data_IF_291883665793
#
_entry.id   IF_291883665793
#
_cell.length_a   1.000
_cell.length_b   1.000
_cell.length_c   1.000
_cell.angle_alpha   90.00
_cell.angle_beta   90.00
_cell.angle_gamma   90.00
#
_symmetry.space_group_name_H-M   'P 1'
#
loop_
_entity.id
_entity.type
_entity.pdbx_description
1 polymer ?
#
# COMPACT_ATOMS: atom_id res chain seq x y z
N UNK A 1 29.10 22.92 -29.24
CA UNK A 1 29.57 22.23 -28.06
C UNK A 1 28.20 22.43 -27.25
N UNK A 2 27.30 21.37 -27.03
CA UNK A 2 26.11 21.60 -26.34
C UNK A 2 26.40 21.61 -24.66
N UNK A 3 26.96 22.53 -23.83
CA UNK A 3 26.99 21.76 -22.68
C UNK A 3 25.63 21.77 -22.18
N UNK A 4 26.11 20.45 -21.93
CA UNK A 4 24.84 19.35 -21.40
C UNK A 4 24.49 19.86 -19.94
N UNK A 5 24.07 20.79 -19.56
CA UNK A 5 23.32 21.51 -17.91
C UNK A 5 23.03 20.02 -17.33
N UNK A 6 23.54 19.99 -16.36
CA UNK A 6 23.25 18.98 -15.40
C UNK A 6 21.47 19.43 -15.08
N UNK A 7 20.68 18.88 -15.46
CA UNK A 7 19.44 18.51 -15.16
C UNK A 7 18.93 17.93 -13.87
N UNK A 8 19.32 18.82 -13.24
CA UNK A 8 19.41 18.88 -11.46
C UNK A 8 17.25 18.60 -11.44
N UNK A 9 16.91 17.78 -11.10
CA UNK A 9 15.36 17.57 -11.49
C UNK A 9 15.61 17.66 -9.57
N UNK A 10 15.02 18.76 -8.93
CA UNK A 10 14.47 18.90 -8.15
C UNK A 10 14.99 20.56 -7.53
N UNK A 11 15.68 21.21 -8.37
CA UNK A 11 16.31 22.60 -8.20
C UNK A 11 15.60 23.49 -9.10
N UNK A 12 14.64 24.54 -8.98
CA UNK A 12 14.37 25.75 -9.86
C UNK A 12 15.44 26.91 -10.25
N UNK A 13 14.74 27.45 -11.17
CA UNK A 13 15.63 28.48 -10.78
C UNK A 13 15.95 30.06 -10.10
N UNK A 14 14.67 29.92 -9.30
CA UNK A 14 14.38 30.55 -8.21
C UNK A 14 15.51 29.97 -6.93
N UNK A 15 15.29 28.75 -6.70
CA UNK A 15 16.22 27.61 -5.92
C UNK A 15 17.48 28.66 -5.71
N UNK A 16 18.01 28.45 -7.30
CA UNK A 16 19.23 29.58 -7.38
C UNK A 16 19.42 31.02 -7.43
N UNK A 17 18.47 31.85 -7.09
CA UNK A 17 18.35 32.92 -7.06
C UNK A 17 17.93 33.21 -5.61
N UNK A 18 17.18 32.45 -4.72
CA UNK A 18 17.43 32.60 -3.25
C UNK A 18 18.87 32.24 -3.07
N UNK A 19 19.12 31.65 -3.37
CA UNK A 19 20.75 31.31 -3.07
C UNK A 19 21.56 32.52 -3.13
N UNK A 20 21.82 33.43 -4.08
CA UNK A 20 22.21 34.33 -4.69
C UNK A 20 21.65 35.78 -3.48
N UNK A 21 20.49 35.73 -3.57
CA UNK A 21 20.05 37.13 -2.35
C UNK A 21 20.72 36.75 -1.17
N UNK A 22 20.88 35.80 -0.60
CA UNK A 22 22.10 35.30 0.83
C UNK A 22 23.13 35.81 0.81
N UNK A 23 23.91 36.19 -0.35
CA UNK A 23 25.31 35.93 -0.34
C UNK A 23 25.20 37.76 -1.56
N UNK A 24 25.68 39.05 -1.07
CA UNK A 24 25.97 40.25 -1.88
C UNK A 24 26.96 40.04 -2.97
N UNK A 25 27.81 39.02 -2.65
CA UNK A 25 28.81 39.16 -3.73
C UNK A 25 28.74 38.34 -4.77
N UNK A 26 27.16 37.55 -4.64
CA UNK A 26 26.77 36.85 -6.14
C UNK A 26 25.96 37.87 -6.86
N UNK A 27 25.36 38.74 -6.18
CA UNK A 27 24.32 39.88 -6.29
C UNK A 27 25.12 40.65 -7.38
N UNK A 28 25.82 41.53 -7.09
CA UNK A 28 27.04 42.31 -7.89
C UNK A 28 26.89 41.58 -9.52
N UNK A 29 26.82 40.10 -9.64
CA UNK A 29 27.34 39.58 -10.88
C UNK A 29 25.73 39.46 -11.69
N UNK A 30 24.79 39.41 -11.06
CA UNK A 30 23.48 38.64 -11.44
C UNK A 30 22.39 40.11 -12.05
N UNK A 31 21.36 40.51 -13.02
CA UNK A 31 20.88 41.21 -13.23
C UNK A 31 19.94 41.95 -12.21
N UNK A 32 19.32 42.73 -12.63
CA UNK A 32 18.48 43.47 -10.89
C UNK A 32 16.91 42.39 -10.77
N UNK A 33 16.45 42.34 -9.84
CA UNK A 33 15.62 41.40 -9.51
C UNK A 33 14.47 41.92 -10.47
N UNK A 34 14.06 42.92 -11.55
CA UNK A 34 12.62 42.54 -12.49
C UNK A 34 13.35 42.12 -13.50
N UNK A 35 14.47 41.69 -13.90
CA UNK A 35 14.58 41.05 -15.04
C UNK A 35 15.43 39.46 -15.00
N UNK A 36 14.45 39.00 -13.33
CA UNK A 36 15.14 37.73 -13.17
C UNK A 36 13.79 36.85 -14.43
N UNK A 37 12.75 37.26 -14.46
CA UNK A 37 11.64 36.51 -14.72
C UNK A 37 12.27 35.76 -16.25
N UNK A 38 13.20 36.41 -16.70
CA UNK A 38 13.45 36.05 -18.27
C UNK A 38 14.98 35.09 -18.07
N UNK A 39 15.57 35.04 -17.14
CA UNK A 39 16.65 34.15 -17.06
C UNK A 39 16.78 33.03 -17.25
N UNK A 40 17.61 32.17 -17.94
CA UNK A 40 17.82 30.76 -18.27
C UNK A 40 18.35 30.67 -17.39
N UNK A 41 17.61 29.22 -16.72
CA UNK A 41 18.00 28.14 -15.45
C UNK A 41 19.97 27.94 -15.84
N UNK A 42 19.61 27.72 -16.91
CA UNK A 42 21.30 27.34 -17.44
C UNK A 42 22.13 28.47 -16.77
N UNK A 43 21.81 29.62 -17.33
CA UNK A 43 22.64 30.73 -17.42
C UNK A 43 23.13 31.07 -15.86
N UNK A 44 21.70 31.05 -15.24
CA UNK A 44 22.13 31.32 -13.68
C UNK A 44 23.09 30.21 -13.45
N UNK A 45 22.78 28.78 -13.39
CA UNK A 45 23.80 27.92 -12.97
C UNK A 45 25.18 28.24 -13.03
N UNK A 46 25.31 28.48 -14.28
CA UNK A 46 26.98 28.77 -15.11
C UNK A 46 27.44 30.03 -14.27
N UNK A 47 26.58 30.98 -14.26
CA UNK A 47 27.20 32.23 -13.40
C UNK A 47 27.71 31.89 -11.89
N UNK A 48 26.74 31.22 -11.21
CA UNK A 48 26.85 31.08 -9.82
C UNK A 48 27.76 29.61 -9.78
N UNK A 49 28.07 28.47 -10.32
CA UNK A 49 29.13 27.79 -10.71
C UNK A 49 30.56 28.60 -10.93
N UNK A 50 30.65 29.40 -11.84
CA UNK A 50 31.82 30.32 -11.33
C UNK A 50 32.28 30.70 -10.78
N UNK A 51 31.35 31.52 -9.49
CA UNK A 51 31.68 32.49 -8.46
C UNK A 51 31.88 31.63 -7.32
N UNK A 52 30.65 30.66 -7.15
CA UNK A 52 30.56 29.58 -5.87
C UNK A 52 30.14 28.36 -5.97
N UNK A 53 31.76 27.62 -6.87
CA UNK A 53 31.76 26.37 -7.45
C UNK A 53 30.92 25.03 -5.83
N UNK A 54 31.64 25.25 -4.68
CA UNK A 54 31.68 24.77 -3.64
C UNK A 54 30.10 24.19 -3.07
N UNK A 55 29.20 25.98 -2.82
CA UNK A 55 28.37 25.98 -2.38
C UNK A 55 27.34 25.78 -3.33
N UNK A 56 27.13 26.22 -4.60
CA UNK A 56 26.03 25.14 -5.65
C UNK A 56 26.53 24.14 -5.70
N UNK A 57 27.67 23.41 -5.75
CA UNK A 57 27.57 22.19 -5.68
C UNK A 57 27.24 21.37 -4.47
N UNK A 58 27.69 21.61 -3.32
CA UNK A 58 26.65 20.98 -2.45
C UNK A 58 24.98 21.39 -2.49
N UNK A 59 24.70 22.36 -2.69
CA UNK A 59 23.22 22.57 -3.03
C UNK A 59 23.21 21.45 -4.13
N UNK A 60 23.55 21.14 -4.98
CA UNK A 60 22.99 19.89 -6.00
C UNK A 60 23.23 18.51 -5.44
N UNK A 61 24.04 18.43 -4.28
CA UNK A 61 24.06 17.38 -3.48
C UNK A 61 22.92 17.05 -2.92
N UNK A 62 22.83 17.94 -1.81
CA UNK A 62 21.45 17.87 -1.33
C UNK A 62 20.13 17.89 -2.14
N UNK A 63 19.89 18.57 -3.02
CA UNK A 63 19.12 18.49 -4.48
C UNK A 63 18.73 16.36 -4.55
N UNK A 64 19.96 16.01 -5.21
CA UNK A 64 19.85 14.75 -5.12
C UNK A 64 20.21 13.63 -4.28
N UNK A 65 19.98 14.03 -2.76
CA UNK A 65 20.19 13.19 -1.74
C UNK A 65 18.24 13.20 -1.58
N UNK A 66 17.59 14.81 -1.27
CA UNK A 66 16.48 14.86 -1.26
C UNK A 66 15.45 14.50 -2.40
N UNK A 67 15.86 13.81 -3.31
CA UNK A 67 15.05 13.02 -4.39
C UNK A 67 15.40 11.92 -4.28
N UNK A 68 16.64 10.65 -3.60
CA UNK A 68 17.15 9.79 -3.66
C UNK A 68 15.93 9.09 -1.97
N UNK A 69 15.83 10.23 -1.13
CA UNK A 69 14.74 9.88 -0.06
C UNK A 69 13.65 9.53 -0.25
N UNK A 70 13.09 10.53 -1.31
CA UNK A 70 11.32 10.76 -1.89
C UNK A 70 11.60 9.32 -2.74
N UNK A 71 12.47 8.91 -3.57
CA UNK A 71 12.11 8.11 -4.74
C UNK A 71 12.04 6.33 -3.53
N UNK A 72 13.04 6.28 -2.78
CA UNK A 72 13.31 5.25 -1.67
C UNK A 72 12.02 5.63 -0.56
N UNK A 73 11.24 6.51 -0.45
CA UNK A 73 9.97 6.17 0.53
C UNK A 73 9.12 5.82 -0.76
N UNK A 74 9.11 6.93 -1.55
CA UNK A 74 7.20 5.94 -2.96
C UNK A 74 7.86 5.15 -3.37
N UNK A 75 8.90 4.37 -3.30
CA UNK A 75 8.73 3.22 -3.97
C UNK A 75 9.10 1.84 -2.92
N UNK A 76 9.27 2.31 -2.04
CA UNK A 76 9.04 1.16 -0.59
C UNK A 76 10.41 0.52 -0.53
N UNK A 77 11.05 1.15 -1.09
CA UNK A 77 12.59 0.42 -0.98
C UNK A 77 13.67 0.21 0.48
N UNK A 78 12.56 1.01 1.11
CA UNK A 78 13.37 0.65 2.99
C UNK A 78 12.35 -0.33 3.44
N UNK A 79 13.46 -1.56 3.06
CA UNK A 79 12.29 -2.46 4.35
C UNK A 79 12.87 -2.05 5.75
N UNK A 80 12.02 -1.90 6.54
CA UNK A 80 12.52 -2.03 7.93
C UNK A 80 12.33 -3.52 8.06
N UNK A 81 13.74 -3.73 9.00
CA UNK A 81 13.71 -4.87 10.00
C UNK A 81 12.34 -5.47 10.28
N UNK A 82 12.01 -5.91 10.49
CA UNK A 82 10.66 -6.90 11.33
C UNK A 82 10.85 -6.51 12.32
N UNK A 83 9.91 -5.84 13.85
CA UNK A 83 9.99 -5.96 14.57
C UNK A 83 11.05 -6.92 15.97
N UNK A 84 10.30 -8.51 15.17
CA UNK A 84 10.93 -9.29 16.14
C UNK A 84 12.03 -9.72 15.73
N UNK A 85 12.41 -9.39 14.52
CA UNK A 85 14.06 -9.72 14.03
C UNK A 85 14.86 -8.77 14.56
N UNK A 86 14.33 -7.27 14.87
CA UNK A 86 15.03 -6.38 15.39
C UNK A 86 15.39 -6.74 16.53
N UNK A 87 14.43 -7.26 17.61
CA UNK A 87 14.26 -7.31 19.10
C UNK A 87 15.20 -8.58 18.82
N UNK A 88 15.24 -9.59 17.78
CA UNK A 88 16.35 -10.96 18.46
C UNK A 88 17.68 -11.00 18.02
N UNK A 89 18.30 -9.89 17.25
CA UNK A 89 19.36 -8.97 16.10
C UNK A 89 19.76 -8.56 18.03
N UNK A 90 19.06 -7.64 18.69
CA UNK A 90 19.38 -7.20 20.01
C UNK A 90 19.75 -8.05 20.89
N UNK A 91 18.96 -9.04 21.44
CA UNK A 91 19.47 -10.11 21.87
C UNK A 91 20.52 -10.82 21.88
N UNK A 92 20.68 -10.99 20.42
CA UNK A 92 22.10 -11.92 19.88
C UNK A 92 23.20 -11.13 20.31
N UNK A 93 23.31 -9.52 19.70
CA UNK A 93 24.50 -8.58 19.80
C UNK A 93 24.37 -8.22 21.59
N UNK A 94 23.26 -8.26 22.85
CA UNK A 94 23.51 -8.60 24.13
C UNK A 94 24.40 -9.46 24.69
N UNK A 95 24.35 -10.89 23.89
CA UNK A 95 24.38 -12.16 24.55
C UNK A 95 25.99 -12.22 23.95
N UNK A 96 26.26 -11.69 22.63
CA UNK A 96 27.62 -11.49 22.12
C UNK A 96 28.79 -10.87 22.66
N UNK A 97 27.87 -9.54 22.76
CA UNK A 97 28.89 -8.48 23.64
C UNK A 97 29.24 -9.18 25.57
N UNK A 98 28.68 -9.79 25.81
CA UNK A 98 28.65 -10.19 27.14
C UNK A 98 29.69 -11.49 26.78
N UNK A 99 30.09 -12.40 26.01
CA UNK A 99 30.48 -14.31 25.44
C UNK A 99 31.36 -14.04 24.17
N UNK A 100 31.78 -12.89 23.75
CA UNK A 100 32.69 -12.78 22.26
C UNK A 100 32.91 -11.21 22.20
N UNK A 101 34.24 -11.63 21.41
CA UNK A 101 34.66 -10.14 21.04
C UNK A 101 34.73 -9.47 19.42
N UNK A 102 33.54 -10.35 18.71
CA UNK A 102 33.18 -10.10 17.53
C UNK A 102 31.74 -9.69 17.06
N UNK A 103 30.80 -8.88 17.73
CA UNK A 103 29.63 -8.26 18.06
C UNK A 103 29.75 -7.16 17.64
N UNK A 104 30.94 -6.35 17.26
CA UNK A 104 30.87 -4.85 17.41
C UNK A 104 31.21 -4.48 16.25
N UNK A 105 31.09 -5.40 14.96
CA UNK A 105 31.54 -5.26 13.55
C UNK A 105 29.68 -5.25 12.69
N UNK A 106 29.15 -5.54 13.49
CA UNK A 106 28.04 -5.30 12.53
C UNK A 106 26.93 -4.04 12.86
N UNK A 107 27.50 -3.07 12.11
CA UNK A 107 26.40 -1.61 12.00
C UNK A 107 25.14 -1.90 12.02
N UNK A 108 24.24 -1.62 12.97
CA UNK A 108 22.96 -1.34 13.34
C UNK A 108 22.34 -0.78 12.26
N UNK A 109 22.70 -0.08 11.34
CA UNK A 109 22.25 0.78 10.37
C UNK A 109 22.54 0.55 8.80
N UNK A 110 22.44 -1.05 8.41
CA UNK A 110 22.76 -1.86 7.38
C UNK A 110 21.60 -1.55 6.74
N UNK A 111 20.83 -0.33 6.36
CA UNK A 111 19.96 -0.53 5.63
C UNK A 111 20.29 -1.20 3.79
N UNK A 112 19.62 -2.08 3.75
CA UNK A 112 20.40 -3.27 2.76
C UNK A 112 19.16 -2.58 1.40
N UNK A 113 19.70 -2.10 0.74
CA UNK A 113 18.90 -1.60 -0.45
C UNK A 113 18.66 -2.93 -1.13
N UNK A 114 16.90 -3.25 -1.60
CA UNK A 114 16.74 -4.06 -2.28
C UNK A 114 17.40 -3.99 -3.46
N UNK A 115 18.14 -5.35 -4.52
CA UNK A 115 18.70 -5.18 -5.88
C UNK A 115 17.04 -5.52 -6.55
N UNK A 116 17.23 -5.47 -7.71
CA UNK A 116 16.07 -5.19 -8.67
C UNK A 116 15.45 -6.47 -8.75
N UNK A 117 16.07 -8.26 -8.41
CA UNK A 117 15.84 -9.04 -8.74
C UNK A 117 14.69 -9.34 -7.39
N UNK A 118 15.37 -8.81 -6.09
CA UNK A 118 14.67 -8.95 -5.10
C UNK A 118 13.27 -8.02 -4.93
N UNK A 119 13.14 -7.69 -5.77
CA UNK A 119 11.55 -6.38 -5.95
C UNK A 119 10.98 -7.07 -7.20
N UNK A 120 11.44 -7.94 -8.19
CA UNK A 120 10.26 -8.50 -8.68
C UNK A 120 9.96 -9.82 -8.05
N UNK A 121 10.79 -10.67 -7.40
CA UNK A 121 10.23 -12.02 -7.18
C UNK A 121 9.29 -11.49 -5.78
N UNK A 122 9.22 -10.09 -4.75
CA UNK A 122 8.25 -9.68 -4.14
C UNK A 122 7.13 -9.14 -4.97
N UNK A 123 7.19 -8.57 -6.06
CA UNK A 123 6.12 -8.31 -6.34
C UNK A 123 5.16 -9.54 -7.26
N UNK A 124 6.04 -10.51 -7.90
CA UNK A 124 5.16 -11.77 -8.30
C UNK A 124 4.47 -12.56 -6.85
N UNK A 125 5.33 -12.52 -5.63
CA UNK A 125 4.43 -12.97 -4.71
C UNK A 125 3.35 -12.44 -4.39
N UNK A 126 3.30 -10.87 -4.33
CA UNK A 126 2.20 -10.33 -3.95
C UNK A 126 1.25 -10.52 -4.72
N UNK A 127 1.19 -10.22 -5.74
CA UNK A 127 -0.10 -10.84 -7.45
C UNK A 127 -0.55 -12.20 -6.86
N UNK A 128 0.31 -13.32 -6.71
CA UNK A 128 0.30 -14.39 -6.49
C UNK A 128 -0.79 -14.89 -5.08
N UNK A 129 -0.59 -13.59 -3.67
CA UNK A 129 -1.33 -13.82 -3.07
C UNK A 129 -2.65 -12.67 -3.28
N UNK A 130 -2.32 -12.11 -3.93
CA UNK A 130 -3.85 -11.19 -3.72
C UNK A 130 -4.84 -12.03 -5.08
N UNK A 131 -4.08 -12.88 -5.40
CA UNK A 131 -5.20 -13.96 -6.41
C UNK A 131 -5.53 -14.70 -5.63
N UNK A 132 -4.77 -15.50 -4.72
CA UNK A 132 -5.28 -16.38 -3.95
C UNK A 132 -6.60 -15.70 -2.43
N UNK A 133 -6.25 -14.71 -2.51
CA UNK A 133 -7.36 -13.74 -1.68
C UNK A 133 -8.54 -13.52 -1.84
N UNK A 134 -8.19 -13.38 -3.45
CA UNK A 134 -9.31 -13.54 -3.95
C UNK A 134 -10.10 -14.49 -4.46
N UNK A 135 -9.36 -15.42 -4.66
CA UNK A 135 -10.48 -17.12 -4.88
C UNK A 135 -10.71 -17.43 -3.39
N UNK A 136 -10.19 -16.92 -2.29
CA UNK A 136 -10.92 -17.05 -1.10
C UNK A 136 -11.81 -16.44 -0.82
N UNK A 137 -12.44 -15.52 -1.10
CA UNK A 137 -13.28 -14.12 -1.04
C UNK A 137 -14.32 -14.88 -1.78
N UNK A 138 -14.12 -14.91 -3.07
CA UNK A 138 -15.47 -15.56 -3.93
C UNK A 138 -15.60 -17.03 -3.61
N UNK A 139 -15.02 -18.00 -3.26
CA UNK A 139 -15.38 -19.28 -2.29
C UNK A 139 -16.24 -18.87 -1.11
N UNK A 140 -15.78 -17.97 -0.66
CA UNK A 140 -16.20 -17.86 1.07
C UNK A 140 -18.09 -16.76 0.44
N UNK A 141 -18.10 -16.23 -0.68
CA UNK A 141 -19.20 -15.85 -1.15
C UNK A 141 -20.26 -16.60 -1.47
N UNK A 142 -19.85 -17.59 -2.47
CA UNK A 142 -20.35 -18.46 -2.78
C UNK A 142 -21.11 -19.92 -1.68
N UNK A 143 -20.20 -19.93 -0.91
CA UNK A 143 -20.93 -21.25 0.41
C UNK A 143 -21.36 -20.07 1.28
N UNK A 144 -21.57 -18.79 1.65
CA UNK A 144 -22.59 -17.79 1.87
C UNK A 144 -23.84 -17.92 1.20
N UNK A 145 -24.08 -17.67 0.27
CA UNK A 145 -25.13 -17.78 -1.36
C UNK A 145 -25.87 -19.25 -1.06
N UNK A 146 -24.92 -20.10 -0.80
CA UNK A 146 -25.66 -21.57 -0.78
C UNK A 146 -26.36 -21.91 0.41
N UNK A 147 -25.46 -21.70 1.73
CA UNK A 147 -26.14 -21.54 2.89
C UNK A 147 -27.52 -20.97 2.87
N UNK A 148 -27.18 -19.85 2.68
CA UNK A 148 -28.66 -18.90 2.35
C UNK A 148 -29.67 -19.31 1.50
N UNK A 149 -29.76 -20.32 0.68
CA UNK A 149 -30.64 -20.96 -0.16
C UNK A 149 -30.77 -21.96 0.51
N UNK A 150 -30.36 -22.78 1.35
CA UNK A 150 -30.22 -23.99 2.36
C UNK A 150 -31.30 -23.36 3.55
N UNK A 151 -31.40 -22.57 3.73
CA UNK A 151 -31.57 -21.98 4.89
C UNK A 151 -33.14 -21.63 4.45
N UNK A 152 -33.14 -20.57 3.23
CA UNK A 152 -34.63 -20.81 2.49
C UNK A 152 -35.68 -21.38 2.66
N UNK A 153 -35.13 -22.59 2.21
CA UNK A 153 -35.69 -24.01 1.42
C UNK A 153 -36.22 -24.84 2.87
N UNK A 154 -35.09 -24.59 4.11
CA UNK A 154 -35.53 -24.88 5.59
C UNK A 154 -36.93 -23.70 5.91
N UNK A 155 -36.98 -23.41 5.63
CA UNK A 155 -38.17 -22.22 6.44
C UNK A 155 -39.03 -22.30 5.56
N UNK A 156 -39.15 -22.93 4.45
CA UNK A 156 -40.62 -23.23 3.77
C UNK A 156 -41.21 -24.46 3.85
N UNK A 157 -40.21 -25.14 3.91
CA UNK A 157 -40.87 -26.88 4.52
C UNK A 157 -40.86 -26.78 5.98
N UNK A 158 -40.50 -26.21 6.83
CA UNK A 158 -41.35 -25.85 8.67
C UNK A 158 -42.64 -25.21 8.52
N UNK A 159 -42.81 -24.47 7.15
CA UNK A 159 -43.64 -23.23 7.27
C UNK A 159 -44.90 -24.71 6.74
N UNK A 160 -44.42 -25.26 5.64
CA UNK A 160 -45.10 -26.22 5.07
C UNK A 160 -46.02 -27.22 6.11
N UNK A 161 -45.09 -27.79 7.16
CA UNK A 161 -45.08 -29.01 8.39
C UNK A 161 -45.89 -28.22 8.94
N UNK A 162 -46.03 -27.05 9.43
CA UNK A 162 -46.82 -25.76 10.40
C UNK A 162 -48.17 -25.71 9.79
N UNK A 163 -48.10 -25.40 8.18
CA UNK A 163 -49.87 -25.85 7.63
C UNK A 163 -50.47 -27.31 8.00
N UNK A 164 -49.86 -28.17 7.30
CA UNK A 164 -50.06 -29.45 7.68
C UNK A 164 -50.83 -30.08 8.77
N UNK A 165 -49.72 -29.36 10.22
CA UNK A 165 -50.30 -29.59 11.16
C UNK A 165 -51.64 -29.10 11.65
N UNK A 166 -51.93 -27.91 11.07
CA UNK A 166 -53.13 -26.99 11.06
C UNK A 166 -54.37 -27.54 10.89
N UNK A 167 -53.99 -28.11 9.31
CA UNK A 167 -55.12 -28.89 8.47
C UNK A 167 -55.35 -30.10 9.21
N UNK A 168 -54.76 -30.94 9.85
CA UNK A 168 -54.89 -31.76 10.81
C UNK A 168 -55.71 -31.70 11.59
N UNK A 169 -55.06 -30.85 12.50
CA UNK A 169 -55.73 -30.27 13.71
C UNK A 169 -57.64 -29.86 13.60
N UNK A 170 -57.44 -29.51 12.63
CA UNK A 170 -59.00 -28.58 11.81
C UNK A 170 -59.85 -29.72 11.08
N UNK A 171 -59.16 -30.97 11.04
CA UNK A 171 -60.15 -31.98 10.90
C UNK A 171 -60.33 -32.55 9.37
N UNK A 172 -59.25 -31.07 8.67
CA UNK A 172 -59.65 -31.42 7.37
C UNK A 172 -58.72 -32.57 5.92
N UNK A 173 -57.82 -32.85 7.01
CA UNK A 173 -56.59 -33.98 6.62
C UNK A 173 -56.65 -35.20 7.78
N UNK A 174 -56.49 -36.54 7.44
CA UNK A 174 -56.26 -37.03 7.59
C UNK A 174 -54.81 -37.37 8.71
N UNK A 175 -54.07 -38.10 9.45
CA UNK A 175 -53.36 -38.55 10.06
C UNK A 175 -51.66 -38.96 8.75
N UNK A 176 -52.26 -39.27 7.79
CA UNK A 176 -51.41 -38.98 6.28
C UNK A 176 -51.36 -38.35 5.66
N UNK A 177 -52.36 -37.43 6.03
CA UNK A 177 -52.31 -35.99 4.90
C UNK A 177 -53.39 -36.28 3.88
N UNK A 178 -53.77 -36.99 3.57
CA UNK A 178 -55.09 -37.36 2.56
C UNK A 178 -56.27 -36.45 3.54
N UNK A 179 -57.29 -35.91 2.58
CA UNK A 179 -58.34 -34.77 2.54
C UNK A 179 -59.40 -36.14 2.84
N UNK A 180 -60.15 -35.69 4.09
CA UNK A 180 -61.20 -36.49 4.69
C UNK A 180 -62.06 -36.16 3.89
N UNK A 181 -63.05 -36.81 3.19
CA UNK A 181 -63.93 -36.37 2.12
C UNK A 181 -65.40 -36.03 3.08
N UNK A 182 -66.04 -35.19 2.92
CA UNK A 182 -67.02 -35.30 3.22
C UNK A 182 -68.26 -35.70 2.84
N UNK A 183 -68.29 -36.97 3.52
CA UNK A 183 -69.80 -37.96 2.48
C UNK A 183 -71.32 -36.82 2.93
N UNK A 184 -71.68 -36.43 1.61
CA UNK A 184 -72.86 -36.06 1.95
C UNK A 184 -73.72 -36.64 2.24
N UNK A 185 -74.44 -35.93 3.66
CA UNK A 185 -75.59 -36.77 3.82
C UNK A 185 -76.96 -37.00 3.14
N UNK A 186 -77.04 -38.55 2.14
CA UNK A 186 -78.72 -38.94 2.00
C UNK A 186 -79.03 -39.46 3.52
N UNK A 187 -79.20 -38.47 3.78
CA UNK A 187 -80.68 -38.85 4.61
C UNK A 187 -81.75 -37.84 4.33
N UNK A 188 -82.68 -38.01 3.50
CA UNK A 188 -83.62 -37.54 3.13
C UNK A 188 -84.94 -38.81 2.89
N UNK A 189 -86.31 -39.00 4.26
CA UNK A 189 -86.77 -39.97 4.34
C UNK A 189 -87.54 -39.98 3.06
#
# INVERSE_FOLDING_TARGET
MVAAVPQIEGLTADDFLDYAKNKPSLLSYLPDQSDWLHLDKKWICDVLLSLDKEGINLMVLEAKQKRRERLDQSQNLIVHMKPEFVQALNNSLSYSVQKGRSAHLIKMTSQRKRRKGDLEEVKGEEVAMRGSKQKYLSENKRMRDEFNGMKSTIEDLVGYQALVHKLHESGIIDNEGRPLQNQPNEFME
#
